data_IF_469448999177
#
_entry.id   IF_469448999177
#
_cell.length_a   1.000
_cell.length_b   1.000
_cell.length_c   1.000
_cell.angle_alpha   90.00
_cell.angle_beta   90.00
_cell.angle_gamma   90.00
#
_symmetry.space_group_name_H-M   'P 1'
#
loop_
_entity.id
_entity.type
_entity.pdbx_description
1 polymer ?
#
# COMPACT_ATOMS: atom_id res chain seq x y z
N UNK A 1 35.08 -11.05 1.92
CA UNK A 1 34.28 -10.64 3.35
C UNK A 1 33.23 -12.07 3.29
N UNK A 2 32.92 -12.52 5.07
CA UNK A 2 31.57 -12.82 4.29
C UNK A 2 31.30 -12.44 5.53
N UNK A 3 29.74 -11.51 5.17
CA UNK A 3 29.04 -11.15 6.35
C UNK A 3 28.25 -12.26 7.03
N UNK A 4 27.75 -11.99 7.69
CA UNK A 4 26.94 -12.94 8.70
C UNK A 4 25.23 -12.92 8.06
N UNK A 5 24.27 -11.69 7.72
CA UNK A 5 23.24 -11.71 6.99
C UNK A 5 23.66 -10.87 5.95
N UNK A 6 22.73 -11.56 4.33
CA UNK A 6 22.89 -10.76 3.43
C UNK A 6 20.86 -10.79 3.09
N UNK A 7 20.52 -8.91 3.44
CA UNK A 7 19.35 -8.42 3.11
C UNK A 7 19.24 -7.91 2.05
N UNK A 8 17.92 -8.57 1.09
CA UNK A 8 17.84 -8.54 -0.42
C UNK A 8 16.77 -7.70 -0.52
N UNK A 9 16.69 -5.52 -0.83
CA UNK A 9 15.65 -4.92 -0.54
C UNK A 9 15.82 -4.17 0.68
N UNK A 10 15.97 -2.88 0.25
CA UNK A 10 15.82 -2.04 1.36
C UNK A 10 14.29 -1.15 1.41
N UNK A 11 13.52 -1.48 1.70
CA UNK A 11 12.60 -1.52 1.90
C UNK A 11 11.93 -1.37 3.11
N UNK A 12 10.88 -1.15 3.64
CA UNK A 12 10.92 -1.03 5.25
C UNK A 12 11.35 -2.14 6.01
N UNK A 13 10.55 -3.35 5.38
CA UNK A 13 10.80 -4.67 5.72
C UNK A 13 12.09 -5.07 6.05
N UNK A 14 12.58 -5.12 4.88
CA UNK A 14 14.08 -5.11 4.85
C UNK A 14 15.39 -4.55 5.37
N UNK A 15 14.93 -3.59 6.11
CA UNK A 15 15.54 -2.61 6.64
C UNK A 15 15.18 -2.24 8.17
N UNK A 16 14.32 -2.87 8.63
CA UNK A 16 13.98 -3.53 9.64
C UNK A 16 14.24 -4.50 10.33
N UNK A 17 14.27 -5.85 9.44
CA UNK A 17 14.82 -7.05 9.80
C UNK A 17 16.69 -6.50 9.77
N UNK A 18 17.16 -6.08 8.91
CA UNK A 18 18.34 -5.43 8.84
C UNK A 18 19.16 -4.92 10.25
N UNK A 19 17.99 -3.55 10.65
CA UNK A 19 18.53 -3.02 12.01
C UNK A 19 18.56 -3.91 13.34
N UNK A 20 17.14 -5.07 13.10
CA UNK A 20 17.54 -5.76 14.51
C UNK A 20 18.48 -6.40 14.47
N UNK A 21 19.03 -7.13 13.35
CA UNK A 21 19.87 -7.77 13.21
C UNK A 21 21.18 -6.93 13.47
N UNK A 22 21.54 -6.08 12.99
CA UNK A 22 22.59 -5.24 13.55
C UNK A 22 22.77 -4.50 14.90
N UNK A 23 21.51 -4.58 15.69
CA UNK A 23 21.39 -3.95 17.10
C UNK A 23 22.01 -5.29 18.07
N UNK A 24 21.87 -6.78 17.44
CA UNK A 24 22.15 -7.64 18.08
C UNK A 24 23.86 -8.19 17.44
N UNK A 25 23.82 -7.18 16.92
CA UNK A 25 25.61 -7.66 16.83
C UNK A 25 26.20 -8.71 15.49
N UNK A 26 25.05 -8.86 14.47
CA UNK A 26 25.65 -9.54 13.36
C UNK A 26 25.89 -7.85 12.05
N UNK A 27 27.05 -8.96 11.53
CA UNK A 27 27.59 -8.30 10.48
C UNK A 27 26.58 -7.95 9.29
N UNK A 28 26.06 -7.04 8.97
CA UNK A 28 24.49 -6.93 7.99
C UNK A 28 25.07 -5.90 6.77
N UNK A 29 25.00 -6.27 5.66
CA UNK A 29 24.69 -5.69 4.53
C UNK A 29 23.53 -5.74 4.07
N UNK A 30 22.64 -4.67 3.23
CA UNK A 30 21.45 -4.80 2.43
C UNK A 30 21.68 -4.31 1.03
N UNK A 31 21.19 -4.97 0.15
CA UNK A 31 21.47 -4.92 -1.30
C UNK A 31 20.27 -4.74 -1.89
N UNK A 32 20.41 -3.39 -2.43
CA UNK A 32 18.97 -2.49 -3.34
C UNK A 32 19.01 -2.54 -4.77
N UNK A 33 18.20 -2.65 -5.54
CA UNK A 33 18.77 -3.03 -7.09
C UNK A 33 17.95 -1.13 -7.41
N UNK A 34 17.06 -0.68 -6.48
CA UNK A 34 17.39 1.30 -7.38
C UNK A 34 18.07 1.97 -6.41
N UNK A 35 18.49 2.83 -6.95
CA UNK A 35 19.32 3.93 -6.82
C UNK A 35 18.92 4.56 -5.24
N UNK A 36 17.53 4.36 -4.30
CA UNK A 36 16.77 4.71 -3.51
C UNK A 36 16.84 3.60 -2.41
N UNK A 37 16.46 4.21 -1.19
CA UNK A 37 15.89 3.14 0.11
C UNK A 37 14.04 3.33 -0.25
N UNK A 38 13.25 2.93 0.99
CA UNK A 38 12.72 2.96 1.40
C UNK A 38 11.20 2.07 0.17
N UNK A 39 11.61 1.38 -1.08
CA UNK A 39 10.94 0.27 -1.91
C UNK A 39 9.76 1.02 -2.37
N UNK A 40 8.57 0.64 -1.28
CA UNK A 40 7.34 1.22 -1.87
C UNK A 40 7.17 2.33 -0.67
N UNK A 41 7.67 2.83 0.23
CA UNK A 41 7.81 4.03 0.81
C UNK A 41 8.80 4.63 -0.32
N UNK A 42 8.10 6.81 -0.47
CA UNK A 42 8.91 7.23 -1.56
C UNK A 42 8.18 8.33 -1.05
N UNK A 43 8.94 9.54 -0.30
CA UNK A 43 9.09 10.39 0.13
C UNK A 43 9.78 11.64 -0.92
N UNK A 44 8.97 12.62 -1.54
CA UNK A 44 9.55 13.30 -2.83
C UNK A 44 9.23 15.14 -2.24
N UNK A 45 9.82 16.14 -2.69
CA UNK A 45 9.78 17.09 -2.65
C UNK A 45 9.44 17.97 -3.82
N UNK A 46 8.34 18.54 -4.19
CA UNK A 46 7.40 19.01 -5.41
C UNK A 46 6.84 20.51 -5.12
N UNK A 47 7.79 21.18 -5.50
CA UNK A 47 7.14 22.27 -5.78
C UNK A 47 6.75 23.21 -3.89
N UNK A 48 7.49 23.19 -2.91
CA UNK A 48 7.81 23.24 -2.07
C UNK A 48 6.64 22.64 -1.09
N UNK A 49 6.06 21.14 -1.97
CA UNK A 49 5.26 20.40 -0.76
C UNK A 49 5.90 19.65 -0.38
N UNK A 50 6.05 19.09 0.96
CA UNK A 50 6.55 17.34 1.25
C UNK A 50 5.64 15.95 0.65
N UNK A 51 5.60 15.23 -0.15
CA UNK A 51 5.01 14.57 -0.49
C UNK A 51 5.46 12.85 -0.39
N UNK A 52 4.61 11.78 0.14
CA UNK A 52 4.95 10.79 -0.56
C UNK A 52 3.85 10.16 -1.37
N UNK A 53 4.75 9.55 -2.21
CA UNK A 53 4.31 8.99 -4.00
C UNK A 53 3.78 7.44 -3.88
N UNK A 54 4.67 6.65 -2.07
CA UNK A 54 3.91 5.53 -1.65
C UNK A 54 3.19 5.45 -0.88
N UNK A 55 3.77 4.44 -0.15
CA UNK A 55 2.42 4.31 1.74
C UNK A 55 2.83 5.52 2.15
N UNK A 56 1.72 6.47 2.39
CA UNK A 56 1.47 7.50 3.17
C UNK A 56 0.83 7.82 4.47
N UNK A 57 0.11 6.76 4.70
CA UNK A 57 -0.62 6.72 6.18
C UNK A 57 0.09 5.38 7.12
N UNK A 58 -0.04 5.71 8.20
CA UNK A 58 -0.23 4.94 9.15
C UNK A 58 -1.43 4.31 9.71
N UNK A 59 -1.43 3.57 9.39
CA UNK A 59 -2.92 2.71 10.11
C UNK A 59 -3.14 2.41 10.47
N UNK A 60 -4.10 3.09 11.95
CA UNK A 60 -4.48 2.21 13.09
C UNK A 60 -3.09 2.62 14.08
N UNK A 61 -2.69 3.64 14.59
CA UNK A 61 -1.42 4.10 15.49
C UNK A 61 -1.39 3.69 16.40
N UNK A 62 -2.62 2.95 17.26
CA UNK A 62 -3.43 2.16 18.61
C UNK A 62 -2.52 0.92 18.22
N UNK A 63 -1.95 0.45 19.36
CA UNK A 63 -0.75 -0.93 19.45
C UNK A 63 -0.46 -1.04 17.79
N UNK A 64 -0.24 -0.21 17.39
CA UNK A 64 0.92 -0.43 16.10
C UNK A 64 2.09 -0.52 16.45
N UNK A 65 2.89 -1.58 16.56
CA UNK A 65 4.21 -1.75 16.63
C UNK A 65 4.90 -0.95 15.95
N UNK A 66 4.91 -0.45 14.77
CA UNK A 66 5.45 0.80 13.99
C UNK A 66 5.20 2.18 14.64
N UNK A 67 4.37 2.48 15.90
CA UNK A 67 3.97 3.62 16.70
C UNK A 67 5.20 3.78 17.54
N UNK A 68 5.29 2.68 18.07
CA UNK A 68 6.55 2.43 19.03
C UNK A 68 7.86 2.60 19.04
N UNK A 69 7.80 2.18 17.79
CA UNK A 69 9.59 2.82 16.61
C UNK A 69 9.79 3.93 16.71
N UNK A 70 8.39 4.87 15.95
CA UNK A 70 8.28 5.98 15.83
C UNK A 70 8.49 6.94 17.25
N UNK A 71 7.71 6.63 18.20
CA UNK A 71 8.37 7.37 19.70
C UNK A 71 9.60 7.28 19.92
N UNK A 72 10.00 5.80 19.80
CA UNK A 72 11.48 6.18 20.38
C UNK A 72 12.55 6.25 19.46
N UNK A 73 12.45 6.61 18.32
CA UNK A 73 13.36 7.46 17.47
C UNK A 73 12.84 8.72 17.25
N UNK A 74 11.59 9.32 18.08
CA UNK A 74 11.69 10.63 18.07
C UNK A 74 10.95 11.07 16.96
N UNK A 75 10.10 10.47 16.03
CA UNK A 75 9.79 10.69 14.86
C UNK A 75 7.95 10.95 14.90
N UNK A 76 7.72 12.30 14.89
CA UNK A 76 6.78 12.75 14.82
C UNK A 76 5.36 11.93 14.14
N UNK A 77 4.34 12.07 14.24
CA UNK A 77 3.24 11.79 13.66
C UNK A 77 2.04 12.24 14.12
N UNK A 78 0.79 12.68 13.32
CA UNK A 78 -0.21 13.33 13.45
C UNK A 78 -1.20 12.77 13.14
N UNK A 79 -2.93 12.69 13.73
CA UNK A 79 -3.49 12.17 13.18
C UNK A 79 -4.18 13.21 11.94
N UNK A 80 -4.72 12.44 10.68
CA UNK A 80 -4.67 12.56 9.28
C UNK A 80 -6.23 13.30 9.28
N UNK A 81 -6.54 14.61 9.67
CA UNK A 81 -7.95 14.89 9.43
C UNK A 81 -9.31 14.24 8.41
N UNK A 82 -8.70 14.01 7.42
CA UNK A 82 -9.38 13.40 5.88
C UNK A 82 -10.39 12.57 6.37
N UNK A 83 -9.95 11.88 7.59
CA UNK A 83 -10.62 10.25 7.56
C UNK A 83 -11.70 10.60 8.28
N UNK A 84 -12.01 12.09 9.19
CA UNK A 84 -13.45 12.07 10.07
C UNK A 84 -13.94 12.83 9.69
N UNK A 85 -14.28 13.54 8.27
CA UNK A 85 -14.94 14.28 7.68
C UNK A 85 -15.75 14.14 6.88
N UNK A 86 -16.64 14.68 6.41
CA UNK A 86 -17.57 14.22 5.62
C UNK A 86 -17.19 14.28 4.17
N UNK A 87 -17.23 13.21 2.95
CA UNK A 87 -17.06 12.37 1.68
C UNK A 87 -18.13 13.53 1.03
N UNK A 88 -17.17 14.14 -0.17
CA UNK A 88 -17.72 14.49 -1.13
C UNK A 88 -18.29 13.35 -2.02
N UNK A 89 -19.14 13.04 -2.60
CA UNK A 89 -19.63 11.83 -3.69
C UNK A 89 -20.19 12.72 -4.70
N UNK A 90 -19.59 12.21 -5.67
CA UNK A 90 -19.98 12.29 -7.46
C UNK A 90 -20.31 11.48 -7.81
N UNK A 91 -21.40 10.59 -8.20
CA UNK A 91 -21.92 10.13 -9.35
C UNK A 91 -22.14 10.29 -10.77
N UNK A 92 -21.46 9.89 -11.83
CA UNK A 92 -21.79 10.21 -13.29
C UNK A 92 -21.33 11.74 -13.72
N UNK A 93 -20.08 12.75 -12.55
CA UNK A 93 -20.04 14.09 -12.73
C UNK A 93 -21.28 14.93 -11.82
N UNK A 94 -22.16 14.45 -11.29
CA UNK A 94 -23.13 15.05 -10.28
C UNK A 94 -22.52 14.77 -9.14
N UNK A 95 -22.80 15.92 -7.67
CA UNK A 95 -22.81 15.95 -7.05
C UNK A 95 -23.80 15.23 -6.32
N UNK A 96 -23.77 13.81 -5.70
CA UNK A 96 -25.02 13.75 -4.44
C UNK A 96 -25.30 14.51 -3.28
N UNK A 97 -26.34 14.80 -3.28
CA UNK A 97 -26.67 15.41 -1.51
C UNK A 97 -26.01 14.80 -0.55
N UNK A 98 -25.88 15.82 0.44
CA UNK A 98 -25.60 15.66 1.54
C UNK A 98 -26.01 13.95 2.24
N UNK A 99 -27.35 13.58 2.28
CA UNK A 99 -27.97 12.31 2.87
C UNK A 99 -27.37 11.56 2.03
N UNK A 100 -27.56 11.51 0.74
CA UNK A 100 -27.07 10.27 -0.20
C UNK A 100 -25.85 9.91 0.14
N UNK A 101 -24.36 10.94 -0.12
CA UNK A 101 -23.18 10.96 0.61
C UNK A 101 -23.31 10.22 2.19
N UNK A 102 -23.48 10.97 2.38
CA UNK A 102 -23.84 10.21 3.95
C UNK A 102 -24.07 8.51 4.24
N UNK A 103 -24.60 8.27 3.39
CA UNK A 103 -25.58 6.63 3.34
C UNK A 103 -23.98 6.17 2.78
N UNK A 104 -23.52 6.15 1.52
CA UNK A 104 -22.80 5.99 0.86
C UNK A 104 -21.38 5.67 2.03
N UNK A 105 -20.80 7.36 2.42
CA UNK A 105 -19.64 6.82 3.06
C UNK A 105 -20.08 5.83 4.36
N UNK A 106 -21.26 5.91 4.70
CA UNK A 106 -21.32 4.96 6.08
C UNK A 106 -21.16 3.46 5.55
N UNK A 107 -21.56 3.08 4.76
CA UNK A 107 -21.61 2.04 3.47
C UNK A 107 -20.33 1.10 3.74
N UNK A 108 -19.44 1.89 3.82
CA UNK A 108 -17.34 1.94 3.70
C UNK A 108 -17.36 1.65 4.91
N UNK A 109 -17.57 1.88 6.06
CA UNK A 109 -17.45 1.46 7.40
C UNK A 109 -18.31 0.38 7.76
N UNK A 110 -19.59 -0.24 7.23
CA UNK A 110 -20.55 -0.84 8.19
C UNK A 110 -20.37 -1.93 7.38
N UNK A 111 -20.16 -1.73 6.07
CA UNK A 111 -19.57 -3.55 4.87
C UNK A 111 -18.38 -4.20 5.66
N UNK A 112 -18.94 -5.56 6.34
CA UNK A 112 -18.03 -6.59 6.40
C UNK A 112 -17.54 -7.78 5.82
N UNK A 113 -16.79 -7.79 5.11
CA UNK A 113 -16.46 -8.92 4.01
C UNK A 113 -16.91 -10.60 5.17
N UNK A 114 -16.64 -10.97 6.04
CA UNK A 114 -16.84 -11.18 6.89
C UNK A 114 -17.98 -12.42 7.17
N UNK A 115 -18.87 -11.33 7.60
CA UNK A 115 -20.83 -11.47 7.35
C UNK A 115 -20.96 -11.52 6.01
N UNK A 116 -20.53 -10.91 4.96
CA UNK A 116 -20.85 -11.34 3.62
C UNK A 116 -20.86 -13.20 3.41
N UNK A 117 -19.17 -13.35 3.65
CA UNK A 117 -18.58 -14.58 3.33
C UNK A 117 -19.69 -15.58 3.93
N UNK A 118 -19.53 -15.25 5.11
CA UNK A 118 -20.53 -16.26 5.77
C UNK A 118 -22.17 -16.40 5.20
N UNK A 119 -22.77 -15.44 5.09
CA UNK A 119 -23.97 -15.23 3.94
C UNK A 119 -23.80 -15.94 2.68
N UNK A 120 -22.80 -15.82 2.14
CA UNK A 120 -23.22 -16.63 0.72
C UNK A 120 -22.99 -17.75 1.12
N UNK A 121 -22.17 -18.47 1.81
CA UNK A 121 -21.15 -19.96 2.02
C UNK A 121 -20.06 -20.38 1.01
N UNK A 122 -19.86 -21.35 1.13
CA UNK A 122 -18.09 -21.29 0.46
C UNK A 122 -18.39 -21.81 -1.04
N UNK A 123 -19.52 -21.76 -1.43
CA UNK A 123 -19.26 -21.59 -3.32
C UNK A 123 -18.98 -20.15 -3.81
N UNK A 124 -19.35 -19.39 -3.02
CA UNK A 124 -18.71 -17.99 -3.25
C UNK A 124 -17.86 -16.65 -2.35
N UNK A 125 -16.93 -16.82 -3.44
CA UNK A 125 -15.26 -15.78 -2.58
C UNK A 125 -14.90 -14.37 -3.24
N UNK A 126 -16.27 -13.91 -4.58
CA UNK A 126 -15.31 -12.79 -4.83
C UNK A 126 -16.47 -11.29 -4.30
N UNK A 127 -15.38 -11.03 -4.30
CA UNK A 127 -15.19 -9.47 -3.10
C UNK A 127 -16.72 -9.11 -3.78
N UNK A 128 -17.08 -8.34 -4.82
CA UNK A 128 -18.35 -8.17 -5.61
C UNK A 128 -19.39 -8.87 -5.30
N UNK A 129 -19.36 -10.47 -5.18
CA UNK A 129 -20.79 -10.74 -4.52
C UNK A 129 -20.76 -10.34 -3.46
N UNK A 130 -20.03 -9.98 -2.63
CA UNK A 130 -19.99 -9.95 -0.91
C UNK A 130 -21.05 -8.50 -0.78
N UNK A 131 -20.14 -7.29 -2.07
CA UNK A 131 -20.75 -6.33 -2.06
C UNK A 131 -22.39 -6.21 -2.61
N UNK A 132 -22.70 -6.95 -3.31
CA UNK A 132 -24.27 -7.53 -3.94
C UNK A 132 -25.01 -7.76 -2.76
N UNK A 133 -24.33 -8.78 -2.21
CA UNK A 133 -25.25 -9.42 -0.99
C UNK A 133 -25.81 -8.15 0.32
N UNK A 134 -24.47 -7.36 -0.01
CA UNK A 134 -24.80 -6.09 1.59
C UNK A 134 -26.11 -5.22 1.00
N UNK A 135 -25.85 -4.75 -0.75
CA UNK A 135 -26.65 -3.79 -0.82
C UNK A 135 -28.21 -4.17 -0.68
N UNK A 136 -28.23 -5.81 -1.40
CA UNK A 136 -29.64 -6.41 -0.97
C UNK A 136 -30.18 -6.54 0.24
N UNK A 137 -29.41 -6.95 1.07
CA UNK A 137 -29.59 -6.70 2.73
C UNK A 137 -29.92 -5.71 3.35
N UNK A 138 -29.28 -4.48 2.72
CA UNK A 138 -29.72 -3.54 3.49
C UNK A 138 -30.86 -2.65 2.60
N UNK A 139 -31.23 -3.30 1.38
CA UNK A 139 -32.90 -3.03 0.53
C UNK A 139 -32.50 -1.33 0.18
N UNK A 140 -30.90 -1.10 -0.09
CA UNK A 140 -30.78 -0.05 -0.87
C UNK A 140 -31.49 -0.10 -2.34
N UNK A 141 -31.55 0.77 -2.90
CA UNK A 141 -32.16 1.40 -4.49
C UNK A 141 -31.80 2.44 -4.72
N UNK A 142 -31.98 2.66 -6.67
CA UNK A 142 -31.71 3.40 -7.10
C UNK A 142 -30.30 3.84 -7.54
N UNK A 143 -29.87 5.53 -7.26
CA UNK A 143 -28.79 6.14 -6.96
C UNK A 143 -28.02 5.88 -6.38
N UNK A 144 -28.88 5.45 -4.54
CA UNK A 144 -27.80 5.10 -3.59
C UNK A 144 -27.12 3.75 -3.39
N UNK A 145 -28.18 3.07 -4.16
CA UNK A 145 -27.74 1.71 -4.54
C UNK A 145 -26.45 1.25 -5.82
N UNK A 146 -26.58 1.93 -6.58
CA UNK A 146 -25.61 1.45 -7.85
C UNK A 146 -24.18 2.57 -7.06
N UNK A 147 -24.40 3.85 -5.80
CA UNK A 147 -23.42 4.55 -5.68
C UNK A 147 -22.43 3.48 -4.69
N UNK A 148 -23.16 3.20 -3.50
CA UNK A 148 -22.68 2.23 -2.58
C UNK A 148 -21.91 1.27 -3.78
N UNK A 149 -22.56 0.13 -4.09
CA UNK A 149 -21.82 -0.49 -4.81
C UNK A 149 -20.46 -0.07 -5.24
N UNK A 150 -20.52 0.91 -6.39
CA UNK A 150 -19.35 1.64 -7.08
C UNK A 150 -18.65 1.45 -6.15
N UNK A 151 -18.58 2.35 -4.72
CA UNK A 151 -17.51 2.96 -3.40
C UNK A 151 -17.27 1.56 -3.38
N UNK A 152 -17.95 0.68 -2.76
CA UNK A 152 -17.39 -0.66 -2.04
C UNK A 152 -16.73 -1.60 -3.08
N UNK A 153 -16.67 -1.79 -4.33
CA UNK A 153 -16.15 -2.21 -5.33
C UNK A 153 -14.73 -1.78 -5.69
N UNK A 154 -14.94 -0.66 -5.82
CA UNK A 154 -13.91 0.25 -6.32
C UNK A 154 -12.87 0.90 -5.45
N UNK A 155 -13.15 1.62 -4.83
CA UNK A 155 -12.70 2.34 -3.53
C UNK A 155 -12.25 1.29 -2.83
N UNK A 156 -13.29 0.82 -1.89
CA UNK A 156 -12.58 -0.32 -0.30
C UNK A 156 -12.66 -1.70 -1.19
N UNK A 157 -12.55 -2.67 -2.63
CA UNK A 157 -12.06 -3.55 -3.14
C UNK A 157 -10.88 -3.13 -3.69
N UNK A 158 -11.34 -2.51 -5.40
CA UNK A 158 -10.12 -2.56 -5.94
C UNK A 158 -9.13 -1.16 -5.67
N UNK A 159 -9.43 -0.31 -5.21
CA UNK A 159 -8.84 1.01 -4.38
C UNK A 159 -7.74 0.60 -3.62
N UNK A 160 -8.25 -0.30 -2.62
CA UNK A 160 -7.27 -0.93 -1.61
C UNK A 160 -6.33 -1.84 -2.33
N UNK A 161 -6.65 -2.87 -3.35
CA UNK A 161 -6.28 -4.30 -3.41
C UNK A 161 -5.24 -4.15 -4.77
N UNK A 162 -5.77 -2.85 -5.61
CA UNK A 162 -5.12 -2.87 -7.15
C UNK A 162 -5.53 -4.11 -7.99
N UNK A 163 -6.82 -4.42 -7.70
CA UNK A 163 -7.17 -5.75 -8.75
C UNK A 163 -8.97 -5.87 -9.08
N UNK A 164 -9.34 -6.11 -9.68
CA UNK A 164 -10.58 -6.31 -9.99
C UNK A 164 -11.35 -6.97 -9.04
N UNK A 165 -13.05 -6.33 -8.74
CA UNK A 165 -13.54 -6.41 -7.39
C UNK A 165 -13.97 -8.54 -7.40
N UNK A 166 -14.14 -8.70 -8.76
CA UNK A 166 -14.28 -10.21 -9.12
C UNK A 166 -13.45 -11.09 -8.67
N UNK A 167 -12.24 -10.79 -8.56
CA UNK A 167 -10.76 -11.46 -8.38
C UNK A 167 -10.49 -11.06 -7.18
N UNK A 168 -10.85 -10.63 -6.10
CA UNK A 168 -10.54 -10.07 -4.93
C UNK A 168 -11.42 -11.22 -4.52
N UNK A 169 -10.57 -12.14 -3.41
CA UNK A 169 -10.98 -13.30 -2.30
C UNK A 169 -11.55 -12.30 -1.46
N UNK A 170 -12.90 -12.66 -1.32
CA UNK A 170 -14.21 -11.90 -0.26
C UNK A 170 -13.15 -12.50 1.25
N UNK A 171 -13.57 -13.67 1.07
CA UNK A 171 -12.45 -14.69 2.72
C UNK A 171 -11.58 -14.38 2.86
N UNK A 172 -10.56 -13.64 2.12
CA UNK A 172 -9.02 -13.25 1.95
C UNK A 172 -9.18 -11.58 2.11
N UNK A 173 -10.15 -10.97 2.12
CA UNK A 173 -10.65 -9.68 2.78
C UNK A 173 -10.91 -9.50 4.16
N UNK A 174 -11.32 -10.61 4.71
CA UNK A 174 -11.79 -10.84 5.78
C UNK A 174 -10.62 -10.90 7.03
N UNK A 175 -9.86 -11.65 6.45
CA UNK A 175 -8.69 -11.79 7.25
C UNK A 175 -7.46 -10.50 7.33
N UNK A 176 -8.03 -9.76 6.48
CA UNK A 176 -7.17 -8.09 7.35
C UNK A 176 -8.13 -7.30 8.13
N UNK A 177 -6.68 -7.42 9.09
CA UNK A 177 -6.99 -6.73 10.03
C UNK A 177 -6.22 -5.23 9.97
N UNK A 178 -6.67 -4.06 11.16
CA UNK A 178 -6.41 -2.75 11.12
C UNK A 178 -6.32 -3.01 12.56
N UNK A 179 -5.18 -1.84 13.26
CA UNK A 179 -5.16 -1.54 14.20
C UNK A 179 -5.98 -0.22 14.61
N UNK A 180 -6.56 0.24 15.90
CA UNK A 180 -7.22 0.97 16.33
C UNK A 180 -6.65 2.54 16.09
N UNK A 181 -7.72 3.53 16.37
CA UNK A 181 -6.69 5.00 16.31
C UNK A 181 -6.92 5.80 14.93
N UNK A 182 -7.64 4.94 13.70
CA UNK A 182 -7.51 5.94 12.66
C UNK A 182 -6.92 5.87 11.84
N UNK A 183 -5.90 6.96 11.18
CA UNK A 183 -5.31 7.03 10.24
C UNK A 183 -4.24 8.08 10.58
N UNK A 184 -2.47 7.99 10.78
CA UNK A 184 -1.82 9.04 10.94
C UNK A 184 -1.29 9.60 9.68
N UNK A 185 -0.55 10.75 9.67
CA UNK A 185 0.43 10.92 8.76
C UNK A 185 1.91 11.42 9.76
N UNK A 186 3.09 11.14 9.12
CA UNK A 186 4.20 11.44 9.44
C UNK A 186 4.67 12.60 9.55
N UNK A 187 5.51 13.49 9.79
CA UNK A 187 5.74 14.56 9.90
C UNK A 187 7.46 14.64 8.95
N UNK A 188 7.06 15.24 7.37
CA UNK A 188 8.09 15.25 7.14
C UNK A 188 8.05 13.85 6.11
N UNK A 189 7.11 13.09 6.16
CA UNK A 189 6.72 11.91 5.21
C UNK A 189 7.52 10.73 5.73
N UNK A 190 7.36 9.96 4.74
CA UNK A 190 8.10 8.40 5.31
C UNK A 190 9.94 8.03 5.20
N UNK A 191 10.05 9.16 4.45
CA UNK A 191 11.82 9.38 4.62
C UNK A 191 12.14 9.50 5.49
N UNK A 192 11.76 10.38 6.69
CA UNK A 192 12.46 9.75 8.31
C UNK A 192 12.35 8.61 8.82
N UNK A 193 11.02 7.88 8.89
CA UNK A 193 11.48 6.37 8.59
C UNK A 193 12.40 5.85 8.18
N UNK A 194 12.50 5.47 6.94
CA UNK A 194 13.21 4.74 6.00
C UNK A 194 14.83 5.16 6.61
N UNK A 195 15.01 6.72 6.38
CA UNK A 195 16.62 6.82 7.17
C UNK A 195 16.48 6.42 8.31
N UNK A 196 15.72 6.25 9.74
CA UNK A 196 15.86 6.10 10.49
C UNK A 196 16.40 4.37 10.69
N UNK A 197 15.87 3.42 10.18
CA UNK A 197 15.99 2.28 9.87
C UNK A 197 17.12 1.84 9.43
N UNK A 198 17.67 2.72 8.19
CA UNK A 198 19.17 2.51 7.69
C UNK A 198 20.31 3.01 8.56
N UNK A 199 20.25 4.00 9.57
CA UNK A 199 20.94 4.37 10.55
C UNK A 199 22.24 3.30 10.68
N UNK A 200 23.18 3.36 10.22
CA UNK A 200 24.53 2.77 10.93
C UNK A 200 24.37 1.51 10.37
N UNK A 201 23.80 0.50 9.26
CA UNK A 201 23.57 -0.08 8.00
C UNK A 201 24.43 0.04 6.87
N UNK A 202 25.31 -0.93 6.59
CA UNK A 202 25.81 -1.25 5.21
C UNK A 202 24.24 -1.40 4.06
N UNK A 203 24.40 -0.15 3.53
CA UNK A 203 23.34 -0.10 2.13
C UNK A 203 24.25 0.14 1.01
N UNK A 204 23.91 -1.46 -0.03
CA UNK A 204 23.94 -1.24 -1.93
C UNK A 204 23.18 -0.72 -2.37
N UNK A 205 22.95 0.85 -2.81
CA UNK A 205 21.91 1.06 -3.73
C UNK A 205 22.60 0.55 -5.13
N UNK A 206 21.66 0.68 -6.35
CA UNK A 206 22.08 -0.26 -7.24
C UNK A 206 22.91 -0.83 -8.29
N UNK A 207 22.33 -2.08 -6.76
CA UNK A 207 22.89 -3.23 -6.93
C UNK A 207 21.98 -4.49 -6.95
N UNK A 208 21.38 -4.67 -7.87
CA UNK A 208 20.34 -5.89 -8.51
C UNK A 208 20.99 -6.77 -8.34
N UNK A 209 20.05 -7.86 -7.36
CA UNK A 209 20.32 -9.01 -6.84
C UNK A 209 20.18 -10.62 -8.25
N UNK A 210 20.75 -10.88 -8.74
CA UNK A 210 20.30 -11.64 -9.83
C UNK A 210 19.52 -13.09 -9.82
N UNK A 211 20.79 -13.50 -8.32
CA UNK A 211 20.60 -15.26 -7.81
C UNK A 211 20.95 -15.07 -6.78
N UNK A 212 19.88 -16.09 -5.55
CA UNK A 212 20.43 -16.42 -4.40
C UNK A 212 21.14 -17.89 -4.75
N UNK A 213 22.64 -18.31 -4.21
CA UNK A 213 22.41 -19.72 -3.94
C UNK A 213 22.44 -20.32 -2.71
N UNK A 214 22.18 -20.68 -2.22
CA UNK A 214 21.96 -21.62 -0.70
C UNK A 214 22.63 -22.90 0.06
N UNK A 215 22.84 -23.05 0.84
CA UNK A 215 23.34 -24.63 0.93
C UNK A 215 23.50 -24.59 2.42
N UNK A 216 24.35 -25.70 3.10
CA UNK A 216 25.28 -25.73 4.15
C UNK A 216 25.90 -24.70 4.85
N UNK A 217 26.79 -24.69 3.92
CA UNK A 217 27.58 -23.74 4.20
C UNK A 217 27.30 -22.36 4.09
N UNK A 218 26.25 -21.69 3.67
CA UNK A 218 25.95 -20.33 4.12
C UNK A 218 25.04 -20.31 2.73
N UNK A 219 25.05 -18.48 2.37
CA UNK A 219 24.83 -18.26 0.94
C UNK A 219 25.77 -17.58 0.01
N UNK A 220 25.91 -17.41 -1.19
CA UNK A 220 26.56 -16.85 -1.60
C UNK A 220 25.26 -15.80 -2.92
N UNK A 221 25.11 -14.62 -2.87
CA UNK A 221 24.48 -13.32 -3.30
C UNK A 221 24.99 -13.23 -4.75
N UNK A 222 24.65 -13.38 -6.00
CA UNK A 222 25.03 -12.85 -7.41
C UNK A 222 24.17 -11.78 -7.61
N UNK A 223 25.21 -10.69 -8.01
CA UNK A 223 25.24 -9.30 -8.68
C UNK A 223 25.62 -8.65 -9.84
N UNK A 224 25.60 -8.10 -10.52
CA UNK A 224 26.23 -7.96 -11.79
C UNK A 224 27.58 -7.28 -11.59
N UNK A 225 27.58 -6.68 -10.60
CA UNK A 225 29.20 -5.71 -9.74
C UNK A 225 30.24 -7.46 -9.07
N UNK A 226 29.47 -8.48 -9.38
CA UNK A 226 30.17 -9.72 -8.62
C UNK A 226 29.25 -10.70 -7.50
N UNK A 227 30.42 -11.23 -6.41
CA UNK A 227 29.72 -12.26 -5.56
C UNK A 227 29.52 -11.97 -4.52
N UNK A 228 28.66 -11.93 -3.50
CA UNK A 228 28.81 -11.63 -1.79
C UNK A 228 28.25 -13.04 -1.05
N UNK A 229 29.11 -13.26 -0.44
CA UNK A 229 28.79 -14.80 1.04
C UNK A 229 28.17 -14.03 1.97
N UNK A 230 27.42 -14.74 2.90
CA UNK A 230 26.85 -14.26 3.78
C UNK A 230 26.42 -16.25 4.78
N UNK A 231 26.93 -16.44 6.31
CA UNK A 231 25.80 -16.94 6.54
C UNK A 231 24.48 -17.36 6.09
N UNK A 232 23.97 -16.05 6.09
CA UNK A 232 22.27 -16.13 5.62
C UNK A 232 21.70 -15.10 5.10
N UNK A 233 20.72 -15.36 4.24
CA UNK A 233 20.16 -14.19 3.45
C UNK A 233 19.00 -14.04 3.88
N UNK A 234 18.04 -12.94 3.59
CA UNK A 234 17.36 -12.24 4.29
C UNK A 234 16.10 -12.10 2.95
N UNK A 235 14.89 -12.34 2.11
CA UNK A 235 14.67 -11.96 1.26
C UNK A 235 13.52 -10.90 1.11
N UNK A 236 13.81 -9.55 1.23
CA UNK A 236 12.42 -8.50 1.17
C UNK A 236 11.71 -8.05 -0.09
N UNK A 237 12.10 -8.78 -1.04
CA UNK A 237 11.96 -8.07 -2.19
C UNK A 237 10.16 -8.21 -2.01
N UNK A 238 9.52 -7.35 -2.91
CA UNK A 238 7.82 -7.46 -3.31
C UNK A 238 7.46 -8.67 -4.39
N UNK A 239 6.29 -9.14 -3.78
CA UNK A 239 6.06 -10.41 -4.35
C UNK A 239 6.31 -10.43 -5.95
N UNK A 240 6.03 -9.07 -6.74
CA UNK A 240 6.01 -8.87 -8.39
C UNK A 240 7.72 -9.41 -8.69
N UNK A 241 9.10 -9.14 -7.89
CA UNK A 241 9.92 -9.88 -8.22
C UNK A 241 9.94 -10.85 -8.30
N UNK A 242 9.30 -11.73 -7.09
CA UNK A 242 9.62 -12.64 -7.34
C UNK A 242 8.75 -13.57 -7.74
N UNK A 243 7.50 -12.99 -8.48
CA UNK A 243 6.69 -13.79 -9.37
C UNK A 243 7.56 -13.56 -11.21
N UNK A 244 8.74 -12.33 -11.44
CA UNK A 244 9.91 -12.32 -12.72
C UNK A 244 10.34 -13.14 -12.72
N UNK A 245 11.12 -13.46 -13.83
CA UNK A 245 12.35 -14.33 -13.96
C UNK A 245 13.59 -14.11 -13.63
N UNK A 246 13.52 -12.19 -12.62
CA UNK A 246 14.75 -11.67 -12.79
C UNK A 246 15.67 -12.15 -11.32
N UNK A 247 14.97 -12.75 -10.44
CA UNK A 247 15.58 -13.27 -9.73
C UNK A 247 15.66 -14.92 -9.18
N UNK A 248 16.94 -15.87 -9.05
CA UNK A 248 17.03 -16.84 -9.50
C UNK A 248 17.39 -17.50 -8.12
N UNK A 249 17.09 -18.72 -7.83
CA UNK A 249 17.08 -19.37 -6.44
C UNK A 249 17.54 -20.50 -6.86
N UNK A 250 19.22 -21.47 -5.99
CA UNK A 250 19.79 -22.51 -6.23
C UNK A 250 20.15 -22.71 -5.28
N UNK A 251 19.49 -24.12 -4.58
CA UNK A 251 18.13 -24.95 -5.29
C UNK A 251 16.98 -24.19 -5.21
N UNK A 252 16.23 -24.50 -6.00
CA UNK A 252 14.89 -23.89 -6.12
C UNK A 252 14.16 -23.81 -4.91
N UNK A 253 13.04 -22.91 -4.95
CA UNK A 253 12.43 -22.48 -3.73
C UNK A 253 11.53 -24.08 -3.42
N UNK A 254 11.48 -24.32 -2.19
CA UNK A 254 10.80 -25.20 -1.93
C UNK A 254 8.83 -25.38 -2.73
N UNK A 255 8.28 -25.95 -2.83
CA UNK A 255 7.22 -26.17 -4.24
C UNK A 255 5.94 -25.66 -3.31
N UNK A 256 5.63 -25.60 -2.17
CA UNK A 256 4.73 -25.04 -1.56
C UNK A 256 4.99 -23.35 -1.70
N UNK A 257 6.16 -22.63 -1.91
CA UNK A 257 6.74 -21.24 -1.63
C UNK A 257 6.71 -20.84 -2.90
N UNK A 258 6.98 -21.67 -3.97
CA UNK A 258 6.66 -21.68 -5.34
C UNK A 258 5.32 -21.74 -5.82
N UNK A 259 4.27 -22.15 -5.12
CA UNK A 259 3.27 -22.82 -5.54
C UNK A 259 2.24 -21.05 -5.10
N UNK A 260 2.98 -20.86 -3.71
CA UNK A 260 2.26 -19.37 -3.31
C UNK A 260 2.58 -18.00 -3.77
N UNK A 261 3.60 -17.98 -4.29
CA UNK A 261 4.11 -17.52 -5.17
C UNK A 261 3.37 -17.12 -6.58
N UNK A 262 3.33 -17.96 -7.10
CA UNK A 262 2.20 -18.49 -8.12
C UNK A 262 0.92 -17.79 -8.08
N UNK A 263 0.28 -18.20 -6.99
CA UNK A 263 -1.36 -17.89 -6.65
C UNK A 263 -1.17 -16.40 -6.37
N UNK A 264 -0.40 -15.96 -5.59
CA UNK A 264 -0.51 -14.52 -4.49
C UNK A 264 -0.65 -13.79 -5.89
N UNK A 265 -2.04 -12.87 -6.15
CA UNK A 265 -1.97 -11.83 -6.82
C UNK A 265 -1.27 -10.34 -6.47
N UNK A 266 -0.39 -9.54 -7.42
CA UNK A 266 0.15 -8.47 -7.08
C UNK A 266 -0.27 -7.57 -7.98
N UNK A 267 -0.63 -6.58 -8.13
CA UNK A 267 -1.48 -5.42 -8.68
C UNK A 267 -0.77 -4.48 -8.39
N UNK A 268 -1.35 -3.12 -9.09
CA UNK A 268 -1.10 -1.82 -9.14
C UNK A 268 -2.07 -1.21 -8.32
N UNK A 269 -1.49 -0.68 -7.75
CA UNK A 269 -2.25 0.88 -6.80
C UNK A 269 -1.42 1.86 -7.36
N UNK A 270 -1.84 3.11 -8.00
CA UNK A 270 -1.23 4.41 -8.67
C UNK A 270 -1.65 5.33 -7.76
N UNK A 271 -0.87 6.44 -7.70
CA UNK A 271 -1.88 7.66 -7.28
C UNK A 271 -1.13 8.63 -7.78
N UNK A 272 -1.69 10.19 -8.54
CA UNK A 272 -1.16 11.27 -9.31
C UNK A 272 -1.12 12.01 -7.83
N UNK A 273 -0.45 13.08 -7.92
CA UNK A 273 0.15 14.13 -6.55
C UNK A 273 -0.04 15.28 -7.65
N UNK A 274 -1.23 16.06 -6.92
CA UNK A 274 -1.62 17.28 -7.61
C UNK A 274 -1.58 18.55 -6.90
N UNK A 275 -0.67 19.72 -7.63
CA UNK A 275 -0.31 20.28 -6.70
C UNK A 275 -0.77 22.17 -7.55
N UNK A 276 -1.38 22.81 -6.24
CA UNK A 276 -2.43 23.75 -7.15
C UNK A 276 -1.83 25.08 -6.50
N UNK A 277 -2.25 25.94 -6.93
CA UNK A 277 -1.13 27.60 -6.38
C UNK A 277 -2.55 28.10 -5.42
N UNK A 278 -3.59 27.61 -5.40
CA UNK A 278 -4.79 27.99 -3.97
C UNK A 278 -5.86 26.70 -4.15
N UNK A 279 -5.85 26.78 -2.88
CA UNK A 279 -7.32 25.36 -2.38
C UNK A 279 -8.31 26.39 -2.74
N UNK A 280 -8.96 25.76 -4.00
CA UNK A 280 -10.99 25.97 -4.66
C UNK A 280 -11.48 25.05 -4.16
N UNK A 281 -11.12 23.24 -3.70
CA UNK A 281 -12.20 22.53 -3.16
C UNK A 281 -12.97 23.68 -1.47
N UNK A 282 -14.22 22.92 -1.29
CA UNK A 282 -14.53 23.26 -0.10
C UNK A 282 -14.06 22.21 1.44
N UNK A 283 -13.91 23.40 1.92
CA UNK A 283 -12.84 23.06 3.51
C UNK A 283 -13.75 22.33 4.40
N UNK A 284 -15.38 21.75 4.05
CA UNK A 284 -15.83 20.64 4.59
C UNK A 284 -15.71 19.21 4.28
N UNK A 285 -15.08 19.14 3.01
CA UNK A 285 -14.99 17.56 2.16
C UNK A 285 -13.18 17.55 2.48
N UNK A 286 -12.37 17.25 2.81
CA UNK A 286 -11.01 16.19 2.64
C UNK A 286 -11.19 15.17 2.00
N UNK A 287 -12.17 14.64 1.21
CA UNK A 287 -11.98 13.33 0.25
C UNK A 287 -13.31 13.25 0.02
N UNK A 288 -13.04 13.02 -1.74
CA UNK A 288 -13.97 13.07 -2.74
C UNK A 288 -14.04 11.94 -3.33
N UNK A 289 -15.11 11.12 -3.59
CA UNK A 289 -15.32 10.03 -4.36
C UNK A 289 -15.78 10.57 -5.65
N UNK A 290 -15.34 9.69 -6.77
CA UNK A 290 -15.59 10.25 -8.04
C UNK A 290 -16.15 8.69 -8.45
N UNK A 291 -17.59 8.84 -8.88
CA UNK A 291 -18.01 7.07 -9.11
C UNK A 291 -18.38 7.40 -9.90
N UNK A 292 -19.12 5.83 -10.47
CA UNK A 292 -19.69 6.15 -11.85
C UNK A 292 -18.75 5.41 -12.74
N UNK A 293 -19.29 5.62 -14.07
CA UNK A 293 -18.71 5.14 -15.75
C UNK A 293 -17.31 5.44 -15.94
N UNK A 294 -17.42 6.46 -16.33
CA UNK A 294 -15.84 6.58 -17.40
C UNK A 294 -15.44 7.59 -16.08
N UNK A 295 -14.27 6.68 -14.73
CA UNK A 295 -13.45 7.37 -13.94
C UNK A 295 -12.25 6.94 -14.56
N UNK A 296 -11.32 8.03 -13.89
CA UNK A 296 -9.61 7.58 -14.06
C UNK A 296 -9.13 7.73 -12.82
N UNK A 297 -9.78 8.50 -12.18
CA UNK A 297 -9.45 8.93 -10.85
C UNK A 297 -10.66 7.94 -10.01
N UNK A 298 -10.67 7.07 -8.87
CA UNK A 298 -11.73 6.88 -8.27
C UNK A 298 -12.26 7.86 -6.92
N UNK A 299 -11.17 8.39 -6.33
CA UNK A 299 -10.51 9.45 -5.11
C UNK A 299 -9.39 9.91 -5.00
N UNK A 300 -10.22 11.10 -4.32
CA UNK A 300 -9.01 12.92 -4.06
C UNK A 300 -9.31 12.85 -3.12
N UNK A 301 -7.93 12.97 -2.17
CA UNK A 301 -7.73 13.51 -0.61
C UNK A 301 -6.82 14.65 -0.27
N UNK A 302 -7.29 15.51 -0.12
CA UNK A 302 -6.48 16.64 0.76
C UNK A 302 -5.50 16.17 0.84
N UNK A 303 -4.71 16.70 1.14
CA UNK A 303 -3.11 16.62 1.37
C UNK A 303 -2.37 17.98 1.90
N UNK A 304 -3.26 19.03 1.91
CA UNK A 304 -2.55 20.68 2.03
C UNK A 304 -2.13 20.45 2.99
N UNK A 305 -2.57 20.11 4.29
CA UNK A 305 -1.86 20.39 5.76
C UNK A 305 -0.92 19.18 5.75
N UNK A 306 -0.56 18.36 5.24
CA UNK A 306 0.33 17.18 5.64
C UNK A 306 1.74 17.35 4.69
N UNK A 307 1.54 18.28 3.59
CA UNK A 307 2.26 18.15 2.60
C UNK A 307 2.44 20.21 2.87
N UNK A 308 2.08 20.82 3.28
CA UNK A 308 2.30 22.15 3.60
C UNK A 308 1.93 23.30 2.90
N UNK A 309 1.27 22.77 1.79
CA UNK A 309 0.92 23.48 0.30
C UNK A 309 -0.32 23.04 -0.28
N UNK A 310 -1.25 23.55 -0.75
CA UNK A 310 -2.14 23.36 -1.24
C UNK A 310 -2.52 22.27 -2.61
N UNK A 311 -2.44 20.87 -1.85
CA UNK A 311 -2.27 19.69 -2.82
C UNK A 311 -3.22 18.50 -2.34
N UNK A 312 -4.03 17.90 -3.30
CA UNK A 312 -4.54 16.71 -3.73
C UNK A 312 -3.81 15.45 -3.91
N UNK A 313 -3.74 13.84 -3.08
CA UNK A 313 -4.03 12.92 -4.35
C UNK A 313 -4.84 12.17 -4.45
N UNK A 314 -4.98 11.79 -5.76
CA UNK A 314 -5.82 11.11 -6.60
C UNK A 314 -5.49 9.77 -6.84
N UNK A 315 -6.69 9.12 -6.52
CA UNK A 315 -6.39 7.14 -6.68
C UNK A 315 -6.27 7.02 -7.85
N UNK A 316 -5.60 6.07 -8.96
CA UNK A 316 -6.19 5.94 -9.88
C UNK A 316 -6.95 4.56 -10.06
N UNK A 317 -7.89 4.40 -10.85
CA UNK A 317 -8.66 3.49 -11.08
C UNK A 317 -8.00 2.09 -11.74
N UNK A 318 -8.12 0.94 -11.13
CA UNK A 318 -6.94 -0.22 -11.13
C UNK A 318 -7.14 -0.59 -12.62
N UNK A 319 -8.61 -0.59 -13.26
CA UNK A 319 -9.30 -0.96 -14.81
C UNK A 319 -7.91 -0.15 -15.72
N UNK A 320 -8.07 0.92 -15.50
CA UNK A 320 -7.17 2.00 -16.02
C UNK A 320 -5.65 2.38 -16.02
N UNK A 321 -5.45 2.00 -15.05
CA UNK A 321 -4.23 2.05 -14.71
C UNK A 321 -3.04 1.18 -15.84
N UNK A 322 -3.60 0.00 -16.05
CA UNK A 322 -2.97 -1.01 -17.11
C UNK A 322 -2.88 -0.17 -18.45
N UNK A 323 -3.96 0.53 -18.59
CA UNK A 323 -3.68 1.22 -19.94
C UNK A 323 -2.34 2.26 -19.71
N UNK A 324 -1.41 2.26 -20.23
CA UNK A 324 -0.59 3.01 -20.56
C UNK A 324 -0.56 4.29 -20.82
N UNK A 325 -1.12 5.07 -19.80
CA UNK A 325 -1.28 6.55 -20.13
C UNK A 325 0.37 7.18 -20.85
N UNK A 326 0.62 6.72 -21.98
CA UNK A 326 2.01 7.77 -22.55
C UNK A 326 1.69 8.82 -22.54
N UNK A 327 3.08 9.77 -21.74
CA UNK A 327 3.01 11.06 -21.59
C UNK A 327 3.40 11.74 -23.71
N UNK A 328 2.28 12.57 -24.12
CA UNK A 328 1.98 12.91 -25.19
C UNK A 328 3.64 14.25 -25.22
#
# INVERSE_FOLDING_TARGET
MKHDVIVVGAGVAGLSAARELHELGNDVVVLEARDRIGGRTHTVDIAGATVDLGGAWLHGPIGNPLTDFLASEGIEHRADAVWGHSQGVALDGRWMSVEEAATVSASLYDFDPANAAEALGPGEDAYSRGVEWYVNARKLTGSTAKTTTDALNWVMGAGVTGDHPDKISLRGSALYQLHDGGNDVLVGGYRALVERLARGIEVRTSTPVTAIRHGRDGVTVVTESGKLRAGRAIVAVPLGVLKSSGLVFDPALPARQSLAIKRLGMKSLEKVVLRFEERFWPDVYRNFLNLGGNRVFLEFVDMSDSAGAPSMVAFHNPEVATRRISPE
#
